data_IF_641166416891
#
_entry.id   IF_641166416891
#
_cell.length_a   1.000
_cell.length_b   1.000
_cell.length_c   1.000
_cell.angle_alpha   90.00
_cell.angle_beta   90.00
_cell.angle_gamma   90.00
#
_symmetry.space_group_name_H-M   'P 1'
#
loop_
_entity.id
_entity.type
_entity.pdbx_description
1 polymer ?
#
# COMPACT_ATOMS: atom_id res chain seq x y z
N UNK A 1 38.81 13.93 -23.77
CA UNK A 1 38.13 14.54 -25.11
C UNK A 1 37.03 14.69 -25.03
N UNK A 2 35.72 13.96 -23.94
CA UNK A 2 34.42 14.53 -23.92
C UNK A 2 34.38 15.41 -23.38
N UNK A 3 35.37 15.64 -22.01
CA UNK A 3 34.87 16.52 -20.43
C UNK A 3 35.47 18.32 -21.31
N UNK A 4 35.91 18.38 -22.26
CA UNK A 4 36.01 19.74 -23.19
C UNK A 4 35.16 20.24 -24.04
N UNK A 5 33.95 19.27 -24.70
CA UNK A 5 33.06 19.43 -25.32
C UNK A 5 32.34 20.11 -24.53
N UNK A 6 31.76 19.60 -22.95
CA UNK A 6 30.62 19.99 -22.24
C UNK A 6 30.81 21.47 -21.42
N UNK A 7 31.93 21.87 -21.73
CA UNK A 7 32.23 23.03 -21.00
C UNK A 7 32.02 24.47 -22.60
N UNK A 8 31.71 23.75 -23.82
CA UNK A 8 31.72 24.70 -24.77
C UNK A 8 30.24 24.46 -25.35
N UNK A 9 29.22 23.35 -25.35
CA UNK A 9 28.11 23.44 -25.70
C UNK A 9 27.07 23.00 -24.73
N UNK A 10 26.77 24.08 -23.45
CA UNK A 10 25.44 24.21 -22.65
C UNK A 10 24.11 23.77 -23.01
N UNK A 11 23.95 23.82 -24.39
CA UNK A 11 22.84 23.27 -25.24
C UNK A 11 22.69 21.62 -25.55
N UNK A 12 24.15 20.81 -25.39
CA UNK A 12 24.14 20.06 -25.97
C UNK A 12 23.85 19.16 -23.91
N UNK A 13 23.99 19.76 -23.12
CA UNK A 13 23.76 19.02 -21.56
C UNK A 13 22.11 19.26 -21.52
N UNK A 14 21.42 20.25 -22.34
CA UNK A 14 20.10 20.21 -22.27
C UNK A 14 19.44 19.57 -22.90
N UNK A 15 19.98 19.09 -24.35
CA UNK A 15 19.69 18.28 -25.10
C UNK A 15 19.62 17.07 -24.78
N UNK A 16 20.87 16.18 -24.19
CA UNK A 16 20.84 15.32 -23.32
C UNK A 16 20.08 14.74 -22.63
N UNK A 17 19.67 15.55 -21.49
CA UNK A 17 18.75 16.08 -20.55
C UNK A 17 17.59 15.65 -20.97
N UNK A 18 17.40 16.42 -21.83
CA UNK A 18 15.67 16.20 -23.11
C UNK A 18 15.61 14.52 -23.45
N UNK A 19 16.96 14.50 -23.98
CA UNK A 19 16.72 13.18 -24.43
C UNK A 19 17.07 11.77 -23.58
N UNK A 20 17.85 12.01 -22.91
CA UNK A 20 17.52 10.92 -21.14
C UNK A 20 15.93 11.05 -20.88
N UNK A 21 15.34 12.26 -20.77
CA UNK A 21 14.01 12.18 -20.61
C UNK A 21 12.94 11.63 -21.45
N UNK A 22 13.65 11.74 -22.94
CA UNK A 22 12.83 11.08 -23.88
C UNK A 22 12.83 9.56 -24.17
N UNK A 23 14.14 9.13 -23.48
CA UNK A 23 14.19 7.53 -24.05
C UNK A 23 14.54 6.64 -22.50
N UNK A 24 14.72 7.17 -21.60
CA UNK A 24 14.32 6.41 -20.37
C UNK A 24 12.76 7.21 -19.79
N UNK A 25 12.05 6.17 -20.36
CA UNK A 25 11.05 6.12 -20.26
C UNK A 25 10.71 6.23 -18.45
N UNK A 26 9.84 7.45 -17.67
CA UNK A 26 10.09 7.90 -16.62
C UNK A 26 9.11 7.06 -16.03
N UNK A 27 9.54 6.67 -14.40
CA UNK A 27 8.14 5.95 -13.83
C UNK A 27 7.88 6.65 -12.81
N UNK A 28 6.11 6.44 -12.65
CA UNK A 28 5.13 7.25 -11.90
C UNK A 28 4.17 6.11 -11.08
N UNK A 29 4.62 6.31 -10.12
CA UNK A 29 3.85 6.03 -9.13
C UNK A 29 2.33 6.38 -8.19
N UNK A 30 1.28 5.62 -8.79
CA UNK A 30 0.12 6.48 -8.50
C UNK A 30 -0.74 5.70 -7.13
N UNK A 31 -0.94 6.11 -6.11
CA UNK A 31 -2.30 6.26 -5.57
C UNK A 31 -3.36 6.74 -5.66
N UNK A 32 -4.79 6.05 -5.75
CA UNK A 32 -5.50 6.58 -5.61
C UNK A 32 -7.00 6.73 -4.87
N UNK A 33 -7.23 7.79 -4.11
CA UNK A 33 -8.20 7.86 -3.29
C UNK A 33 -9.85 8.49 -3.55
N UNK A 34 -10.58 8.51 -2.54
CA UNK A 34 -12.02 8.93 -2.89
C UNK A 34 -11.70 10.67 -2.88
N UNK A 35 -11.00 11.39 -2.39
CA UNK A 35 -10.75 12.56 -2.19
C UNK A 35 -9.47 13.01 -2.76
N UNK A 36 -8.38 12.25 -3.40
CA UNK A 36 -7.43 13.25 -3.52
C UNK A 36 -6.31 11.78 -4.50
N UNK A 37 -5.32 12.08 -5.54
CA UNK A 37 -4.43 11.86 -6.31
C UNK A 37 -3.05 11.73 -5.37
N UNK A 38 -2.04 10.67 -5.00
CA UNK A 38 -1.06 11.12 -4.35
C UNK A 38 -0.39 9.97 -5.68
N UNK A 39 0.83 11.03 -5.96
CA UNK A 39 1.72 10.46 -6.73
C UNK A 39 3.12 10.65 -6.48
N UNK A 40 4.01 9.48 -6.93
CA UNK A 40 5.57 9.99 -6.50
C UNK A 40 6.31 9.46 -8.29
N UNK A 41 7.18 10.37 -8.17
CA UNK A 41 8.41 9.57 -9.15
C UNK A 41 9.99 10.56 -8.88
N UNK A 42 10.54 10.53 -9.59
CA UNK A 42 11.97 10.38 -9.60
C UNK A 42 12.08 12.03 -10.06
N UNK A 43 12.62 13.13 -9.92
CA UNK A 43 12.69 14.21 -10.85
C UNK A 43 14.37 14.90 -10.16
N UNK A 44 15.33 14.19 -11.38
CA UNK A 44 16.65 14.64 -11.33
C UNK A 44 17.49 13.45 -10.50
N UNK A 45 17.86 13.47 -8.90
CA UNK A 45 18.34 12.54 -7.89
C UNK A 45 17.07 12.60 -6.82
N UNK A 46 15.96 13.30 -7.16
CA UNK A 46 14.99 13.47 -5.64
C UNK A 46 13.85 12.75 -6.21
N UNK A 47 12.97 12.03 -5.29
CA UNK A 47 11.80 11.71 -4.92
C UNK A 47 11.16 13.11 -4.78
N UNK A 48 9.95 13.00 -5.36
CA UNK A 48 9.00 13.61 -5.66
C UNK A 48 7.79 13.30 -4.98
N UNK A 49 6.85 13.41 -4.02
CA UNK A 49 5.91 13.40 -3.63
C UNK A 49 4.27 14.92 -4.51
N UNK A 50 3.85 14.55 -4.47
CA UNK A 50 2.60 15.44 -5.31
C UNK A 50 1.24 15.33 -4.91
N UNK A 51 0.42 15.54 -4.18
CA UNK A 51 -0.89 15.38 -3.48
C UNK A 51 -1.71 16.81 -4.40
N UNK A 52 -2.53 15.70 -5.26
CA UNK A 52 -4.15 16.57 -6.13
C UNK A 52 -5.43 16.45 -5.47
N UNK A 53 -6.17 16.72 -5.14
CA UNK A 53 -7.43 16.90 -4.55
C UNK A 53 -7.85 16.38 -5.72
N UNK A 54 -9.35 15.49 -5.92
CA UNK A 54 -9.88 15.35 -6.65
C UNK A 54 -11.64 15.77 -6.35
N UNK A 55 -11.87 15.94 -7.35
CA UNK A 55 -13.36 16.95 -7.60
C UNK A 55 -13.90 15.42 -6.69
N UNK A 56 -14.97 16.16 -6.07
CA UNK A 56 -16.07 15.26 -5.58
C UNK A 56 -16.46 14.38 -6.74
N UNK A 57 -17.36 13.49 -6.40
CA UNK A 57 -18.09 12.04 -7.10
C UNK A 57 -16.92 11.96 -8.63
N UNK A 58 -15.65 12.12 -8.32
CA UNK A 58 -14.86 11.11 -9.28
C UNK A 58 -14.69 9.94 -9.30
N UNK A 59 -14.44 9.59 -7.89
CA UNK A 59 -14.12 8.18 -7.57
C UNK A 59 -15.12 7.76 -5.93
N UNK A 60 -15.78 6.81 -6.08
CA UNK A 60 -16.15 6.68 -4.73
C UNK A 60 -16.28 4.58 -4.39
N UNK A 61 -16.23 4.74 -3.25
CA UNK A 61 -15.28 3.13 -3.09
C UNK A 61 -14.68 2.90 -3.44
N UNK A 62 -13.75 3.09 -3.71
CA UNK A 62 -12.66 2.73 -4.82
C UNK A 62 -13.07 2.75 -6.33
N UNK A 63 -14.02 2.91 -6.29
CA UNK A 63 -14.41 2.70 -8.12
C UNK A 63 -14.84 4.15 -8.74
N UNK A 64 -13.78 4.29 -9.84
CA UNK A 64 -13.85 5.57 -10.76
C UNK A 64 -15.35 5.87 -11.37
N UNK A 65 -15.98 6.50 -10.86
CA UNK A 65 -17.47 6.93 -11.62
C UNK A 65 -17.33 7.92 -12.67
N UNK A 66 -16.32 8.63 -13.13
CA UNK A 66 -16.38 9.60 -14.14
C UNK A 66 -15.01 9.04 -14.67
N UNK A 67 -15.04 7.88 -15.59
CA UNK A 67 -13.93 7.25 -15.98
C UNK A 67 -12.92 8.34 -16.83
N UNK A 68 -13.52 8.71 -17.60
CA UNK A 68 -13.14 9.63 -19.06
C UNK A 68 -12.38 11.24 -18.18
N UNK A 69 -13.14 12.19 -17.52
CA UNK A 69 -12.76 13.26 -16.66
C UNK A 69 -12.03 12.90 -15.87
N UNK A 70 -11.59 11.73 -15.04
CA UNK A 70 -10.29 11.20 -13.74
C UNK A 70 -9.65 11.14 -14.93
N UNK A 71 -9.53 9.93 -16.62
CA UNK A 71 -8.28 10.15 -16.83
C UNK A 71 -7.98 10.89 -17.69
N UNK A 72 -8.68 12.21 -18.31
CA UNK A 72 -8.49 13.74 -18.94
C UNK A 72 -7.55 14.74 -17.59
N UNK A 73 -8.34 14.77 -16.28
CA UNK A 73 -7.63 15.39 -15.77
C UNK A 73 -6.20 14.24 -14.95
N UNK A 74 -6.20 13.57 -14.99
CA UNK A 74 -4.60 12.40 -14.90
C UNK A 74 -3.21 12.74 -15.97
N UNK A 75 -4.01 12.78 -17.28
CA UNK A 75 -3.11 13.15 -18.31
C UNK A 75 -3.11 14.80 -18.52
N UNK A 76 -3.38 15.00 -18.34
CA UNK A 76 -3.27 17.11 -18.03
C UNK A 76 -1.77 17.47 -16.67
N UNK A 77 -2.68 16.17 -15.75
CA UNK A 77 -1.78 16.18 -14.36
C UNK A 77 -0.25 15.73 -14.59
N UNK A 78 -0.26 14.79 -15.40
CA UNK A 78 1.10 14.55 -15.78
C UNK A 78 2.05 14.68 -16.82
N UNK A 79 0.83 15.60 -18.39
CA UNK A 79 1.41 17.04 -18.64
C UNK A 79 2.07 18.11 -18.22
N UNK A 80 1.52 18.37 -17.20
CA UNK A 80 2.16 19.17 -16.48
C UNK A 80 3.41 19.77 -15.52
N UNK A 81 3.44 18.06 -14.68
CA UNK A 81 4.89 18.15 -14.23
C UNK A 81 6.05 17.13 -15.48
N UNK A 82 5.47 17.55 -16.76
CA UNK A 82 6.52 17.37 -17.87
C UNK A 82 6.76 15.78 -17.80
N UNK A 83 5.80 14.97 -17.52
CA UNK A 83 6.78 13.55 -17.44
C UNK A 83 5.35 12.73 -18.43
N UNK A 84 5.43 12.98 -19.72
CA UNK A 84 4.64 12.76 -20.56
C UNK A 84 5.58 11.26 -21.63
N UNK A 85 4.48 10.43 -21.34
CA UNK A 85 5.22 9.06 -22.11
C UNK A 85 6.03 8.32 -20.73
N UNK A 86 5.81 8.73 -19.28
CA UNK A 86 5.66 7.90 -18.09
C UNK A 86 5.29 6.55 -18.06
N UNK A 87 6.11 5.46 -17.42
CA UNK A 87 5.46 4.45 -17.29
C UNK A 87 4.34 4.56 -16.15
N UNK A 88 3.33 4.06 -16.24
CA UNK A 88 2.42 4.18 -14.86
C UNK A 88 2.05 2.97 -13.89
N UNK A 89 2.09 2.87 -13.04
CA UNK A 89 2.08 1.75 -11.82
C UNK A 89 1.13 2.49 -10.79
N UNK A 90 0.06 2.22 -10.91
CA UNK A 90 -1.47 2.08 -10.12
C UNK A 90 -1.45 1.27 -8.77
N UNK A 91 -1.96 1.70 -7.64
CA UNK A 91 -2.03 1.87 -6.48
C UNK A 91 -4.03 1.56 -6.57
N UNK A 92 -4.14 0.36 -6.32
CA UNK A 92 -5.67 0.45 -6.20
C UNK A 92 -6.06 0.81 -4.93
N UNK A 93 -7.06 1.37 -4.29
CA UNK A 93 -7.37 1.73 -3.42
C UNK A 93 -8.05 0.64 -2.64
N UNK A 94 -7.71 1.03 -1.05
CA UNK A 94 -7.62 -0.38 -0.04
C UNK A 94 -8.88 -0.53 -0.04
N UNK A 95 -10.36 -0.49 -0.19
CA UNK A 95 -11.57 -1.13 0.01
C UNK A 95 -11.60 -1.96 -1.53
N UNK A 96 -10.56 -1.64 -2.70
CA UNK A 96 -10.99 -2.59 -3.78
C UNK A 96 -10.33 -4.01 -3.98
N UNK A 97 -9.44 -4.61 -2.80
CA UNK A 97 -9.12 -5.78 -2.97
C UNK A 97 -9.39 -6.50 -1.56
N UNK A 98 -9.03 -7.77 -1.53
CA UNK A 98 -8.75 -8.60 -0.11
C UNK A 98 -7.85 -8.85 -0.70
N UNK A 99 -7.47 -9.98 0.81
CA UNK A 99 -5.93 -10.84 0.53
C UNK A 99 -6.61 -12.14 1.76
N UNK A 100 -6.02 -13.36 1.81
CA UNK A 100 -5.95 -14.38 2.29
C UNK A 100 -4.76 -14.91 2.56
N UNK A 101 -4.37 -15.55 3.40
CA UNK A 101 -3.39 -16.54 3.66
C UNK A 101 -3.50 -17.87 3.15
N UNK A 102 -3.41 -18.26 2.59
CA UNK A 102 -3.24 -19.97 2.17
C UNK A 102 -2.10 -21.10 2.72
N UNK A 103 -2.73 -22.13 3.00
CA UNK A 103 -1.61 -23.11 3.67
C UNK A 103 -2.24 -24.28 2.42
N UNK A 104 -1.44 -25.00 2.09
CA UNK A 104 -1.50 -26.04 0.80
C UNK A 104 -0.91 -27.50 1.54
N UNK A 105 -1.99 -28.06 2.19
CA UNK A 105 -1.35 -29.52 3.34
C UNK A 105 -0.83 -30.62 2.49
N UNK A 106 -1.38 -30.67 1.03
CA UNK A 106 -0.59 -31.36 -0.28
C UNK A 106 0.31 -30.86 -0.70
N UNK A 107 1.19 -30.09 -0.22
CA UNK A 107 2.17 -29.22 -1.06
C UNK A 107 1.32 -28.23 -2.21
N UNK A 108 2.05 -27.47 -2.48
CA UNK A 108 2.01 -26.47 -3.40
C UNK A 108 1.20 -26.97 -5.08
N UNK A 109 -0.03 -25.88 -5.61
CA UNK A 109 -0.05 -26.75 -7.04
C UNK A 109 1.54 -26.47 -7.50
N UNK A 110 1.50 -27.45 -8.22
CA UNK A 110 2.62 -27.34 -9.56
C UNK A 110 2.17 -26.35 -11.13
N UNK A 111 0.88 -26.21 -10.57
CA UNK A 111 0.14 -25.75 -11.71
C UNK A 111 -0.92 -24.87 -11.72
N UNK A 112 -1.19 -23.63 -12.07
CA UNK A 112 -2.28 -22.97 -12.16
C UNK A 112 -3.05 -23.27 -10.30
N UNK A 113 -2.45 -22.15 -9.47
CA UNK A 113 -2.13 -21.70 -8.17
C UNK A 113 -4.01 -21.01 -8.03
N UNK A 114 -4.13 -20.22 -8.99
CA UNK A 114 -5.73 -19.79 -9.24
C UNK A 114 -6.80 -20.69 -9.59
N UNK A 115 -6.73 -21.56 -10.23
CA UNK A 115 -7.26 -22.61 -10.64
C UNK A 115 -7.83 -23.22 -9.24
N UNK A 116 -6.71 -24.36 -8.44
CA UNK A 116 -6.24 -24.41 -6.63
C UNK A 116 -7.22 -23.84 -6.34
N UNK A 117 -7.54 -22.04 -6.20
CA UNK A 117 -7.69 -21.16 -5.10
C UNK A 117 -9.06 -21.18 -5.54
N UNK A 118 -9.87 -21.32 -6.85
CA UNK A 118 -11.56 -21.39 -7.12
C UNK A 118 -11.90 -22.93 -6.55
N UNK A 119 -11.01 -24.20 -6.64
CA UNK A 119 -11.80 -24.99 -6.19
C UNK A 119 -11.69 -24.85 -4.67
N UNK A 120 -11.08 -24.18 -3.89
CA UNK A 120 -10.88 -24.08 -2.72
C UNK A 120 -12.62 -23.19 -1.93
N UNK A 121 -12.37 -21.97 -3.02
CA UNK A 121 -13.53 -21.31 -2.91
C UNK A 121 -14.71 -21.33 -1.46
N UNK A 122 -15.46 -23.24 -1.87
CA UNK A 122 -16.53 -23.19 -0.67
C UNK A 122 -15.83 -22.90 1.14
N UNK A 123 -14.43 -23.28 0.66
CA UNK A 123 -14.30 -23.88 2.27
C UNK A 123 -13.80 -22.29 2.98
N UNK A 124 -12.76 -21.49 1.96
CA UNK A 124 -12.36 -19.86 1.98
C UNK A 124 -13.78 -19.02 2.21
N UNK A 125 -14.93 -19.25 1.58
CA UNK A 125 -15.84 -17.69 1.72
C UNK A 125 -15.34 -16.84 1.72
N UNK A 126 -15.18 -16.53 0.30
CA UNK A 126 -15.02 -15.45 -0.16
C UNK A 126 -16.39 -14.16 -0.45
N UNK A 127 -15.90 -13.09 0.31
CA UNK A 127 -17.59 -12.21 -0.21
C UNK A 127 -17.56 -11.99 -1.25
N UNK A 128 -16.29 -12.07 -2.67
CA UNK A 128 -16.46 -12.30 -3.78
C UNK A 128 -16.76 -13.15 -4.41
N UNK A 129 -16.90 -13.52 -6.10
CA UNK A 129 -17.20 -14.10 -6.33
C UNK A 129 -16.02 -14.55 -7.15
N UNK A 130 -15.52 -15.65 -7.11
CA UNK A 130 -14.17 -15.61 -7.71
C UNK A 130 -14.17 -16.22 -9.34
N UNK A 131 -15.15 -16.77 -9.43
CA UNK A 131 -15.24 -16.42 -11.26
C UNK A 131 -15.70 -15.09 -12.11
N UNK A 132 -15.80 -14.09 -11.20
CA UNK A 132 -16.16 -12.68 -11.24
C UNK A 132 -14.77 -11.86 -11.12
N UNK A 133 -13.82 -12.32 -10.24
CA UNK A 133 -12.43 -11.48 -9.67
C UNK A 133 -11.47 -11.97 -10.64
N UNK A 134 -10.50 -11.03 -10.67
CA UNK A 134 -8.95 -11.38 -10.81
C UNK A 134 -8.57 -11.77 -9.50
N UNK A 135 -7.71 -12.73 -9.48
CA UNK A 135 -6.84 -13.36 -8.69
C UNK A 135 -5.16 -13.85 -8.77
N UNK A 136 -4.49 -13.08 -7.57
CA UNK A 136 -3.18 -12.74 -7.97
C UNK A 136 -2.67 -14.17 -6.82
N UNK A 137 -2.14 -14.90 -7.00
CA UNK A 137 -1.23 -16.21 -5.72
C UNK A 137 0.04 -15.77 -5.80
N UNK A 138 0.98 -15.34 -4.93
CA UNK A 138 2.03 -15.96 -4.58
C UNK A 138 2.53 -16.70 -3.43
N UNK A 139 3.81 -17.06 -3.54
CA UNK A 139 4.13 -18.07 -2.76
C UNK A 139 5.08 -17.04 -1.52
N UNK A 140 4.72 -17.24 -0.45
CA UNK A 140 5.24 -16.47 0.66
C UNK A 140 5.95 -17.55 1.67
N UNK A 141 7.05 -16.91 2.68
CA UNK A 141 7.60 -17.50 3.18
C UNK A 141 7.56 -16.58 4.67
N UNK A 142 7.41 -17.52 5.98
CA UNK A 142 7.59 -17.15 7.18
C UNK A 142 9.16 -16.31 7.52
N UNK A 143 9.26 -16.09 7.85
CA UNK A 143 10.93 -14.68 8.53
C UNK A 143 10.63 -15.98 9.51
N UNK A 144 12.55 -16.46 9.77
CA UNK A 144 13.11 -17.26 10.39
C UNK A 144 12.54 -18.42 10.57
N UNK A 145 12.00 -19.01 9.57
CA UNK A 145 11.53 -20.28 9.22
C UNK A 145 12.33 -20.93 8.40
N UNK A 146 13.39 -21.99 8.67
CA UNK A 146 14.26 -22.90 7.91
C UNK A 146 13.64 -23.62 6.70
N UNK A 147 12.35 -24.30 7.43
CA UNK A 147 11.89 -25.03 6.61
C UNK A 147 10.02 -24.82 7.37
N UNK A 148 8.73 -24.46 6.43
CA UNK A 148 7.70 -24.58 7.08
C UNK A 148 7.39 -25.78 6.37
N UNK A 149 6.87 -26.62 7.28
CA UNK A 149 5.98 -28.42 6.99
C UNK A 149 5.15 -27.58 5.83
N UNK A 150 4.37 -27.10 5.43
CA UNK A 150 3.65 -26.40 4.50
C UNK A 150 3.96 -25.60 4.43
N UNK A 151 3.93 -25.45 2.61
CA UNK A 151 3.69 -24.39 1.86
C UNK A 151 2.79 -23.39 1.87
N UNK A 152 3.34 -22.19 2.71
CA UNK A 152 1.99 -21.05 1.82
C UNK A 152 2.31 -20.34 0.75
N UNK A 153 0.75 -19.79 0.38
CA UNK A 153 0.59 -18.38 -0.48
C UNK A 153 -0.12 -17.26 0.29
N UNK A 154 0.11 -15.85 -0.42
CA UNK A 154 -0.95 -15.34 0.07
C UNK A 154 -1.73 -14.86 -1.35
N UNK A 155 -2.72 -14.87 -1.37
CA UNK A 155 -3.53 -14.65 -2.23
C UNK A 155 -4.35 -13.53 -2.19
N UNK A 156 -4.91 -12.30 -3.13
CA UNK A 156 -5.12 -11.22 -3.48
C UNK A 156 -6.47 -11.19 -4.37
N UNK A 157 -7.88 -11.03 -4.21
CA UNK A 157 -8.81 -11.08 -5.18
C UNK A 157 -8.98 -9.58 -5.23
N UNK A 158 -9.47 -9.30 -6.18
CA UNK A 158 -10.54 -7.82 -6.44
C UNK A 158 -11.51 -8.17 -7.21
N UNK A 159 -12.53 -7.64 -7.80
CA UNK A 159 -13.41 -7.12 -8.88
C UNK A 159 -13.02 -6.98 -10.05
N UNK A 160 -13.36 -7.65 -11.22
CA UNK A 160 -12.85 -7.31 -12.31
C UNK A 160 -13.39 -6.18 -13.16
N UNK A 161 -14.78 -5.81 -12.72
CA UNK A 161 -15.40 -4.99 -13.17
C UNK A 161 -14.34 -3.22 -12.60
N UNK A 162 -14.13 -3.87 -11.14
CA UNK A 162 -13.30 -2.73 -10.27
C UNK A 162 -11.95 -2.22 -11.76
N UNK A 163 -11.37 -3.62 -11.70
CA UNK A 163 -10.26 -3.36 -12.57
C UNK A 163 -10.30 -3.09 -13.87
N UNK A 164 -11.16 -3.05 -14.37
CA UNK A 164 -11.31 -2.63 -15.96
C UNK A 164 -12.23 -1.35 -15.93
N UNK A 165 -12.17 -1.00 -14.80
CA UNK A 165 -12.77 0.81 -14.06
C UNK A 165 -11.65 1.89 -14.46
N UNK A 166 -10.70 0.89 -13.82
CA UNK A 166 -9.46 1.92 -13.62
C UNK A 166 -8.21 1.46 -14.74
N UNK A 167 -8.63 0.20 -15.59
CA UNK A 167 -7.74 0.48 -16.67
C UNK A 167 -8.06 1.22 -18.11
N UNK A 168 -9.64 1.76 -17.70
CA UNK A 168 -10.43 2.69 -18.55
C UNK A 168 -10.13 4.35 -18.34
N UNK A 169 -10.08 4.42 -17.53
CA UNK A 169 -9.46 5.90 -16.95
C UNK A 169 -7.84 6.03 -17.47
N UNK A 170 -7.02 4.64 -17.20
CA UNK A 170 -5.45 4.54 -17.65
C UNK A 170 -5.58 5.17 -19.28
N UNK A 171 -6.37 4.18 -19.49
CA UNK A 171 -6.49 4.61 -21.55
C UNK A 171 -7.08 5.90 -22.12
N UNK A 172 -8.28 6.15 -21.36
CA UNK A 172 -8.65 7.73 -21.51
C UNK A 172 -7.57 9.11 -21.22
N UNK A 173 -6.75 8.39 -20.47
CA UNK A 173 -5.36 9.59 -20.00
C UNK A 173 -4.20 9.29 -21.02
N UNK A 174 -4.36 7.89 -22.00
CA UNK A 174 -3.60 8.05 -23.47
C UNK A 174 -2.04 7.45 -22.40
N UNK A 175 -2.32 7.07 -21.83
CA UNK A 175 -0.77 6.65 -20.59
C UNK A 175 -0.42 5.20 -21.06
N UNK A 176 0.48 4.62 -20.77
CA UNK A 176 1.06 2.84 -20.44
C UNK A 176 0.76 2.69 -19.53
N UNK A 177 0.13 1.73 -18.88
CA UNK A 177 0.00 1.21 -17.77
C UNK A 177 0.67 -0.15 -17.34
N UNK A 178 2.16 0.28 -16.71
CA UNK A 178 2.80 -1.45 -16.40
C UNK A 178 2.32 -2.03 -15.50
N UNK A 179 1.90 -1.53 -14.43
CA UNK A 179 1.71 -2.42 -13.02
C UNK A 179 0.11 -1.76 -12.43
N UNK A 180 -0.79 -2.68 -12.09
CA UNK A 180 -1.42 -2.69 -11.34
C UNK A 180 -1.73 -3.44 -10.09
N UNK A 181 -1.38 -3.11 -8.89
CA UNK A 181 -1.39 -3.68 -7.41
C UNK A 181 -2.01 -3.01 -6.43
N UNK A 182 -2.28 -3.61 -5.09
CA UNK A 182 -2.95 -3.37 -4.44
C UNK A 182 -2.57 -2.37 -3.64
N UNK A 183 -2.92 -1.26 -3.07
CA UNK A 183 -2.66 -0.48 -1.97
C UNK A 183 -1.80 -1.29 -0.61
N UNK A 184 -2.88 -1.94 -0.46
CA UNK A 184 -1.93 -2.08 1.33
C UNK A 184 -1.31 -3.78 1.16
N UNK A 185 -1.20 -4.18 -0.30
CA UNK A 185 -0.07 -5.15 -0.27
C UNK A 185 1.15 -4.30 -0.17
N UNK A 186 1.61 -3.48 -0.97
CA UNK A 186 2.26 -2.44 -1.47
C UNK A 186 3.13 -1.84 0.09
N UNK A 187 2.01 -1.03 0.92
CA UNK A 187 1.89 -0.64 2.55
C UNK A 187 2.39 -1.48 3.48
N UNK A 188 2.16 -3.48 3.36
CA UNK A 188 2.42 -4.17 3.58
C UNK A 188 3.84 -4.64 3.93
N UNK A 189 4.60 -4.14 2.47
CA UNK A 189 5.50 -4.52 2.27
C UNK A 189 6.68 -3.49 3.05
N UNK A 190 6.29 -2.36 2.82
CA UNK A 190 7.11 -1.53 3.65
C UNK A 190 7.01 -1.34 5.02
N UNK A 191 6.24 -2.04 5.82
CA UNK A 191 6.38 -2.57 6.48
C UNK A 191 6.84 -3.12 7.13
N UNK A 192 6.78 -4.28 6.39
CA UNK A 192 8.04 -5.28 6.81
C UNK A 192 8.70 -4.91 6.52
N UNK A 193 9.95 -4.61 5.73
CA UNK A 193 11.10 -3.96 5.55
C UNK A 193 11.34 -3.41 6.61
N UNK A 194 10.63 -2.61 7.28
CA UNK A 194 10.84 -1.39 8.31
C UNK A 194 11.05 -2.22 9.71
N UNK A 195 10.16 -3.37 9.62
CA UNK A 195 9.72 -4.05 11.28
C UNK A 195 10.98 -5.53 10.79
N UNK A 196 11.54 -5.56 10.13
CA UNK A 196 12.50 -6.64 9.56
C UNK A 196 13.35 -7.07 11.01
N UNK A 197 13.92 -6.15 11.93
CA UNK A 197 14.85 -5.90 13.13
C UNK A 197 13.98 -6.72 14.56
N UNK A 198 12.45 -7.07 14.25
CA UNK A 198 11.66 -7.18 15.38
C UNK A 198 11.50 -9.12 15.01
N UNK A 199 12.11 -9.68 15.81
CA UNK A 199 11.92 -11.28 15.63
C UNK A 199 10.93 -11.25 16.67
N UNK A 200 9.48 -11.76 16.15
CA UNK A 200 7.84 -11.23 17.13
C UNK A 200 6.62 -11.60 15.84
N UNK A 201 5.86 -11.27 16.58
CA UNK A 201 4.32 -11.10 15.87
C UNK A 201 4.17 -9.57 15.57
N UNK A 202 4.18 -8.97 14.48
CA UNK A 202 3.29 -7.63 14.45
C UNK A 202 1.84 -7.19 14.20
N UNK A 203 1.30 -6.41 15.04
CA UNK A 203 0.14 -5.82 14.82
C UNK A 203 -0.22 -4.58 14.13
N UNK A 204 -0.31 -4.29 12.75
CA UNK A 204 -0.28 -3.17 12.20
C UNK A 204 -1.75 -2.83 11.89
N UNK A 205 -1.40 -1.54 12.84
CA UNK A 205 -3.36 -0.78 12.94
C UNK A 205 -3.28 0.29 12.35
N UNK A 206 -4.03 0.44 10.92
CA UNK A 206 -3.86 1.53 10.02
C UNK A 206 -5.52 2.34 10.53
N UNK A 207 -5.21 3.58 10.29
CA UNK A 207 -6.57 4.25 9.94
C UNK A 207 -6.90 4.90 8.46
N UNK A 208 -8.06 4.90 7.74
CA UNK A 208 -8.27 5.39 6.39
C UNK A 208 -9.77 5.84 6.40
N UNK A 209 -9.90 7.16 6.14
CA UNK A 209 -10.99 7.55 5.98
C UNK A 209 -12.10 7.34 7.35
N UNK A 210 -11.26 7.42 8.77
CA UNK A 210 -11.80 7.49 10.05
C UNK A 210 -12.17 6.31 10.49
N UNK A 211 -11.93 5.31 9.52
CA UNK A 211 -11.84 3.47 9.81
C UNK A 211 -10.85 2.98 10.60
N UNK A 212 -10.83 2.21 11.01
CA UNK A 212 -9.49 1.58 11.62
C UNK A 212 -9.79 -0.15 11.29
N UNK A 213 -8.73 -0.40 10.95
CA UNK A 213 -8.64 -2.00 10.40
C UNK A 213 -6.87 -2.44 11.25
N UNK A 214 -7.14 -3.75 11.75
CA UNK A 214 -6.10 -4.28 12.17
C UNK A 214 -5.56 -5.51 11.36
N UNK A 215 -4.64 -5.38 11.14
CA UNK A 215 -3.54 -6.46 10.19
C UNK A 215 -2.71 -7.46 11.23
N UNK A 216 -2.58 -8.14 11.63
CA UNK A 216 -1.85 -9.37 12.10
C UNK A 216 -1.12 -10.06 11.77
N UNK A 217 0.33 -9.92 11.91
CA UNK A 217 1.45 -10.37 11.15
C UNK A 217 1.97 -11.57 11.99
N UNK A 218 1.84 -12.36 11.34
CA UNK A 218 3.07 -13.62 11.81
C UNK A 218 3.81 -14.12 11.13
N UNK A 219 4.99 -13.91 11.51
CA UNK A 219 6.30 -14.02 10.94
C UNK A 219 6.86 -12.92 9.32
N UNK A 220 5.69 -11.92 9.57
CA UNK A 220 5.90 -10.86 9.01
C UNK A 220 4.73 -11.50 7.84
N UNK A 221 3.84 -12.13 7.80
CA UNK A 221 2.67 -12.66 7.24
C UNK A 221 1.65 -12.26 7.66
N UNK A 222 0.57 -11.42 6.76
CA UNK A 222 -0.71 -11.29 7.03
C UNK A 222 -1.76 -12.72 7.61
N UNK A 223 -1.57 -12.63 8.82
CA UNK A 223 -2.37 -14.04 9.11
C UNK A 223 -4.44 -13.66 9.92
N UNK A 224 -4.58 -12.18 10.00
CA UNK A 224 -5.36 -11.67 10.43
C UNK A 224 -5.58 -10.31 9.65
N UNK A 225 -7.06 -10.33 9.18
CA UNK A 225 -7.33 -9.10 8.58
C UNK A 225 -8.36 -8.59 9.22
N UNK A 226 -8.82 -7.48 10.01
CA UNK A 226 -10.12 -7.37 10.45
C UNK A 226 -10.38 -5.73 10.92
N UNK A 227 -11.66 -5.30 10.05
CA UNK A 227 -11.98 -3.93 10.23
C UNK A 227 -12.62 -3.76 11.62
N UNK A 228 -12.08 -2.47 12.36
CA UNK A 228 -13.09 -2.41 13.85
C UNK A 228 -13.85 -1.77 13.61
N UNK A 229 -15.11 -2.25 14.09
CA UNK A 229 -16.05 -1.36 14.53
C UNK A 229 -16.12 -0.19 15.11
N UNK A 230 -15.71 -0.09 16.43
CA UNK A 230 -14.76 1.33 16.97
C UNK A 230 -14.11 2.40 16.80
N UNK A 231 -14.43 3.37 16.52
CA UNK A 231 -13.74 4.74 16.38
C UNK A 231 -13.59 5.31 17.23
N UNK A 232 -11.70 6.45 17.26
CA UNK A 232 -11.64 7.20 18.03
C UNK A 232 -10.77 8.32 16.90
N UNK A 233 -10.85 9.77 17.45
CA UNK A 233 -10.45 11.13 16.83
C UNK A 233 -9.71 11.84 17.57
N UNK A 234 -8.00 12.19 17.64
CA UNK A 234 -7.28 12.75 18.46
C UNK A 234 -7.90 12.34 20.43
N UNK A 235 -7.80 13.18 20.74
CA UNK A 235 -7.80 13.00 22.13
C UNK A 235 -8.24 12.55 23.00
N UNK A 236 -9.59 11.90 22.46
CA UNK A 236 -10.63 10.47 23.03
C UNK A 236 -10.60 9.31 22.76
N UNK A 237 -9.44 8.80 22.80
CA UNK A 237 -9.17 7.13 22.83
C UNK A 237 -9.97 6.89 23.50
N UNK A 238 -11.16 6.11 23.17
CA UNK A 238 -12.78 5.24 23.70
C UNK A 238 -11.96 3.69 24.06
N UNK A 239 -12.96 3.40 25.46
CA UNK A 239 -12.32 2.17 26.10
C UNK A 239 -13.28 1.11 25.12
N UNK A 240 -14.42 1.43 24.28
CA UNK A 240 -14.67 0.50 23.51
C UNK A 240 -13.87 -0.26 22.29
N UNK A 241 -13.04 0.80 22.03
CA UNK A 241 -12.20 0.86 20.97
C UNK A 241 -10.92 -0.01 21.51
N UNK A 242 -10.19 0.06 22.54
CA UNK A 242 -9.22 -0.85 23.51
C UNK A 242 -9.79 -2.14 23.52
N UNK A 243 -10.82 -2.39 23.97
CA UNK A 243 -12.02 -3.39 24.62
C UNK A 243 -11.41 -4.29 22.94
N UNK A 244 -12.03 -3.71 22.11
CA UNK A 244 -12.35 -4.59 21.07
C UNK A 244 -11.00 -4.83 20.57
N UNK A 245 -10.37 -4.15 20.31
CA UNK A 245 -8.77 -4.09 19.87
C UNK A 245 -8.27 -5.21 20.66
N UNK A 246 -8.30 -5.64 22.00
CA UNK A 246 -7.96 -6.67 22.97
C UNK A 246 -8.51 -7.84 22.63
N UNK A 247 -9.89 -8.14 22.72
CA UNK A 247 -10.79 -9.24 21.81
C UNK A 247 -10.46 -10.08 20.97
N UNK A 248 -9.87 -9.11 19.67
CA UNK A 248 -9.37 -9.58 18.46
C UNK A 248 -8.23 -10.07 18.69
N UNK A 249 -6.88 -9.78 19.36
CA UNK A 249 -5.94 -9.97 20.12
C UNK A 249 -6.01 -11.41 20.39
N UNK A 250 -6.68 -11.31 21.76
CA UNK A 250 -6.95 -13.01 22.69
C UNK A 250 -7.24 -13.62 21.38
N UNK A 251 -8.63 -13.56 20.89
CA UNK A 251 -9.28 -15.03 19.87
C UNK A 251 -8.08 -15.49 18.79
N UNK A 252 -7.04 -14.11 18.49
CA UNK A 252 -5.92 -14.44 17.73
C UNK A 252 -4.69 -15.88 18.56
N UNK A 253 -4.49 -15.20 19.32
CA UNK A 253 -3.68 -15.66 20.63
C UNK A 253 -4.27 -17.04 20.89
N UNK A 254 -4.94 -17.14 20.87
CA UNK A 254 -6.00 -18.70 21.05
C UNK A 254 -5.56 -19.56 20.38
N UNK A 255 -6.17 -18.97 18.95
CA UNK A 255 -6.14 -19.96 17.68
C UNK A 255 -4.65 -20.61 17.35
N UNK A 256 -3.36 -19.57 17.78
CA UNK A 256 -1.76 -19.83 17.91
C UNK A 256 -1.51 -20.79 18.40
N UNK A 257 -2.07 -21.85 19.50
CA UNK A 257 -1.82 -23.22 20.11
C UNK A 257 -0.30 -23.03 20.97
N UNK A 258 0.24 -21.45 21.29
CA UNK A 258 1.38 -21.82 21.95
C UNK A 258 2.29 -20.80 22.54
N UNK A 259 3.14 -20.88 23.19
CA UNK A 259 3.59 -19.36 23.67
C UNK A 259 3.64 -18.71 22.40
N UNK A 260 2.93 -17.04 22.89
CA UNK A 260 2.87 -16.55 22.05
C UNK A 260 4.30 -15.54 22.20
N UNK A 261 4.54 -15.43 20.86
CA UNK A 261 6.14 -15.08 20.61
C UNK A 261 5.56 -13.62 21.15
N UNK A 262 6.66 -12.46 21.28
CA UNK A 262 6.97 -10.61 21.51
C UNK A 262 5.46 -10.05 20.42
N UNK A 263 4.90 -9.10 20.92
CA UNK A 263 4.21 -8.49 20.16
C UNK A 263 4.22 -6.88 20.01
N UNK A 264 4.90 -6.73 18.39
CA UNK A 264 4.97 -5.17 18.67
C UNK A 264 3.71 -4.54 17.89
N UNK A 265 3.91 -3.63 17.98
CA UNK A 265 2.59 -2.07 17.11
C UNK A 265 3.41 -1.85 16.02
N UNK A 266 2.76 -1.46 14.84
CA UNK A 266 2.75 -0.68 13.61
C UNK A 266 1.22 -0.18 13.60
N UNK A 267 1.91 1.47 13.62
CA UNK A 267 0.52 2.19 13.58
C UNK A 267 0.32 3.36 12.52
N UNK A 268 -0.03 3.23 11.33
CA UNK A 268 -0.28 4.20 9.84
C UNK A 268 -1.69 4.79 10.12
N UNK A 269 -1.36 6.50 10.83
CA UNK A 269 -2.22 7.33 11.28
C UNK A 269 -2.18 8.94 11.17
N UNK A 270 -2.74 9.23 11.60
CA UNK A 270 -2.44 11.12 11.48
C UNK A 270 -1.54 10.94 12.77
N UNK A 271 -0.60 11.53 12.45
CA UNK A 271 0.69 12.23 13.84
C UNK A 271 0.09 12.18 15.44
N UNK A 272 -1.40 12.28 15.38
CA UNK A 272 -1.90 12.66 16.81
C UNK A 272 -2.19 11.55 17.37
N UNK A 273 -2.88 10.88 16.29
CA UNK A 273 -3.71 9.46 16.79
C UNK A 273 -3.05 8.38 17.38
N UNK A 274 -1.66 8.35 15.84
CA UNK A 274 -0.13 7.44 16.73
C UNK A 274 0.28 7.48 17.65
N UNK A 275 0.66 9.12 17.90
CA UNK A 275 1.13 8.86 19.00
C UNK A 275 0.62 8.67 20.52
N UNK A 276 -0.78 8.76 20.29
CA UNK A 276 -1.87 8.36 21.59
C UNK A 276 -1.83 7.05 21.59
N UNK A 277 -2.22 6.04 20.75
CA UNK A 277 -1.97 4.65 20.48
C UNK A 277 -1.04 4.23 21.21
N UNK A 278 0.21 4.65 20.40
CA UNK A 278 1.78 4.15 21.01
C UNK A 278 1.82 4.40 22.84
N UNK A 279 1.40 5.07 23.11
CA UNK A 279 1.10 5.91 24.61
C UNK A 279 0.28 4.86 25.15
N UNK A 280 -0.96 4.76 24.78
CA UNK A 280 -1.77 3.90 25.39
C UNK A 280 -1.39 2.44 25.60
N UNK A 281 -0.79 1.72 24.32
CA UNK A 281 -0.32 0.36 24.16
C UNK A 281 0.78 0.39 24.97
N UNK A 282 1.56 0.89 24.84
CA UNK A 282 3.24 0.96 26.06
C UNK A 282 2.56 1.06 27.34
N UNK A 283 1.89 2.05 27.67
CA UNK A 283 1.38 1.83 29.83
C UNK A 283 0.23 0.79 29.81
N UNK A 284 -0.22 0.36 28.65
CA UNK A 284 -1.04 -1.12 28.98
C UNK A 284 -0.43 -2.43 29.08
N UNK A 285 0.88 -1.97 28.12
CA UNK A 285 1.81 -3.43 28.43
C UNK A 285 1.76 -4.35 27.75
N UNK A 286 1.21 -3.98 26.37
CA UNK A 286 0.76 -4.74 24.96
C UNK A 286 1.59 -4.78 24.14
N UNK A 287 3.16 -4.08 24.43
CA UNK A 287 4.02 -4.54 23.36
C UNK A 287 5.02 -3.23 22.64
N UNK A 288 5.93 -3.15 22.08
CA UNK A 288 6.94 -2.16 21.71
C UNK A 288 5.99 -1.44 20.72
N UNK A 289 5.82 -0.01 20.34
CA UNK A 289 5.48 0.43 18.90
C UNK A 289 7.14 0.62 18.58
N UNK A 290 6.97 0.02 17.00
CA UNK A 290 8.09 -0.04 16.19
C UNK A 290 7.62 1.36 15.30
N UNK A 291 6.38 1.71 14.83
CA UNK A 291 6.31 2.88 14.03
C UNK A 291 6.69 4.09 14.50
N UNK A 292 7.59 4.82 13.88
CA UNK A 292 8.06 6.26 14.25
C UNK A 292 7.11 7.10 12.94
N UNK A 293 7.14 8.29 13.83
CA UNK A 293 6.60 9.42 12.92
C UNK A 293 7.48 9.78 12.07
N UNK A 294 6.88 9.23 10.52
CA UNK A 294 8.07 9.26 9.71
C UNK A 294 6.70 9.06 8.52
N UNK A 295 6.57 10.11 7.58
CA UNK A 295 5.96 9.73 6.83
C UNK A 295 6.43 8.69 5.36
N UNK A 296 7.58 8.84 5.26
CA UNK A 296 8.52 8.27 4.38
C UNK A 296 9.01 7.01 5.01
N UNK A 297 8.85 5.88 4.96
CA UNK A 297 9.57 4.32 5.94
C UNK A 297 10.57 3.72 5.07
N UNK A 298 10.74 4.64 3.90
CA UNK A 298 11.92 3.47 3.03
C UNK A 298 13.13 4.51 2.56
N UNK A 299 14.12 4.38 2.86
CA UNK A 299 15.30 4.76 2.59
C UNK A 299 15.62 6.08 3.32
N UNK A 300 17.06 6.95 3.12
CA UNK A 300 17.49 8.03 4.12
C UNK A 300 16.62 9.13 3.96
N UNK A 301 16.18 9.62 2.21
CA UNK A 301 16.15 10.61 1.90
C UNK A 301 14.53 10.73 1.93
N UNK A 302 14.14 11.68 2.37
CA UNK A 302 12.95 12.12 2.55
C UNK A 302 12.65 12.63 1.13
N UNK A 303 11.21 12.43 0.34
CA UNK A 303 10.93 12.91 -1.11
C UNK A 303 10.26 14.14 -0.46
N UNK A 304 10.22 15.31 -1.59
CA UNK A 304 9.92 16.72 -1.70
C UNK A 304 8.48 16.48 -1.97
N UNK A 305 7.98 17.03 -1.02
CA UNK A 305 6.51 16.94 -0.79
C UNK A 305 5.71 18.75 -2.02
N UNK A 306 4.82 18.02 -2.20
CA UNK A 306 4.33 19.32 -3.23
C UNK A 306 2.41 18.98 -3.36
N UNK A 307 1.82 19.54 -3.55
CA UNK A 307 0.49 19.96 -3.46
C UNK A 307 -0.52 21.47 -2.92
N UNK A 308 -2.13 21.41 -3.54
CA UNK A 308 -2.54 22.85 -2.76
C UNK A 308 -2.39 22.88 -1.79
N UNK A 309 -2.35 21.72 -1.02
CA UNK A 309 -3.19 21.57 0.62
C UNK A 309 -1.42 20.92 1.51
N UNK A 310 -1.10 21.80 2.79
CA UNK A 310 -0.12 21.29 3.34
C UNK A 310 -0.61 20.14 3.77
N UNK A 311 -1.79 20.72 4.66
CA UNK A 311 -3.03 20.12 6.15
C UNK A 311 -2.63 18.25 5.43
N UNK A 312 -3.02 18.12 4.17
CA UNK A 312 -2.92 16.63 3.68
C UNK A 312 -2.48 15.87 3.90
N UNK A 313 -0.50 16.15 3.93
CA UNK A 313 0.52 14.97 4.19
C UNK A 313 0.27 14.96 5.99
N UNK A 314 -0.30 15.93 6.75
CA UNK A 314 -1.07 15.64 7.89
C UNK A 314 -2.08 13.98 8.55
N UNK A 315 -2.73 13.89 7.36
CA UNK A 315 -3.91 13.23 7.93
C UNK A 315 -3.54 11.90 7.41
N UNK A 316 -4.59 10.80 7.44
CA UNK A 316 -4.63 9.26 7.50
C UNK A 316 -4.51 8.76 5.98
N UNK A 317 -4.98 9.55 4.98
CA UNK A 317 -5.28 8.81 4.29
C UNK A 317 -3.56 9.38 3.30
N UNK A 318 -2.87 10.44 3.74
CA UNK A 318 -1.51 10.25 3.64
C UNK A 318 -0.55 9.55 3.85
N UNK A 319 -0.78 9.51 5.06
CA UNK A 319 0.39 8.43 5.92
C UNK A 319 0.43 6.94 5.08
N UNK A 320 -1.18 6.05 5.22
CA UNK A 320 -1.03 4.99 4.30
C UNK A 320 -0.64 5.32 2.96
N UNK A 321 -0.72 6.31 2.10
CA UNK A 321 -0.64 6.43 0.74
C UNK A 321 0.78 6.54 0.40
N UNK A 322 1.96 7.40 1.44
CA UNK A 322 3.46 7.17 1.56
C UNK A 322 4.10 5.74 1.55
N UNK A 323 3.32 5.33 3.12
CA UNK A 323 3.66 3.84 2.94
C UNK A 323 3.25 3.22 1.79
N UNK A 324 2.15 2.98 0.91
CA UNK A 324 2.30 2.19 0.23
C UNK A 324 2.99 2.40 -1.55
N UNK A 325 3.23 3.67 -1.67
CA UNK A 325 4.03 4.41 -2.73
C UNK A 325 5.81 3.93 -2.18
N UNK A 326 6.30 3.96 -0.56
CA UNK A 326 7.49 3.57 -0.57
C UNK A 326 7.56 2.07 -0.78
N UNK A 327 6.75 1.33 -0.42
CA UNK A 327 7.04 -0.13 -0.43
C UNK A 327 6.78 -0.78 -1.70
N UNK A 328 6.06 0.12 -2.88
CA UNK A 328 5.91 -0.10 -4.26
C UNK A 328 7.13 0.33 -4.64
N UNK A 329 8.19 1.01 -4.61
CA UNK A 329 8.75 2.26 -5.12
C UNK A 329 10.00 1.11 -4.58
N UNK A 330 9.95 0.15 -3.48
CA UNK A 330 11.64 -0.73 -3.61
C UNK A 330 11.47 -2.06 -4.09
N UNK A 331 10.91 -2.38 -4.81
CA UNK A 331 10.50 -2.79 -5.80
C UNK A 331 11.26 -3.23 -7.39
N UNK A 332 12.28 -2.16 -7.17
CA UNK A 332 13.61 -2.07 -8.76
C UNK A 332 13.88 -3.28 -8.32
#
# INVERSE_FOLDING_TARGET
MLAGLRERFPQLEQLQAMAERWLLQQRVLLVVDESALVMLWEQGERLTLRHVPLPQDLCRAGMPTQRQALGELLGDLLLDIGLLGGQLEMLLPMETCQWRLLCWPDGEPEVDQVKALRELNPELNWPLSLSESYCAVSSVQLAGSLSTPTPLSLAVVTDRLMVHAWIDVVEAADLPLLNLEWMLTAAWRAVRAASQHFEGDLAWLLKHHGHWRLVLLRGGLPELDHALSASFDGDDLSQDFLQELNEVLQAWRLHSGGASPPLAWWITAAAVDQQQLCLALESLGQGECLSKQKLWVVGEEQPTLEGPDPEFWQGDCATLACLALAGAWEQR
#
